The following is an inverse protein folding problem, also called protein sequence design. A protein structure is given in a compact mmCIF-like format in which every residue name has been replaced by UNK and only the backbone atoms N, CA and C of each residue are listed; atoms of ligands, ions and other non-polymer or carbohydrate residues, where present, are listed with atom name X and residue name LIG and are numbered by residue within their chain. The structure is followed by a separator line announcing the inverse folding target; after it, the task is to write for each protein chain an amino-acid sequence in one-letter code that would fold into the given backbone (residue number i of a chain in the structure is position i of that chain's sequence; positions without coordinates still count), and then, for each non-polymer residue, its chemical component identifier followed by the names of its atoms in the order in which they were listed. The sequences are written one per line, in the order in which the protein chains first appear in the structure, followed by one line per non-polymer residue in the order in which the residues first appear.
data_IF_254024757047
#
_entry.id   IF_254024757047
#
_cell.length_a   1.000
_cell.length_b   1.000
_cell.length_c   1.000
_cell.angle_alpha   90.00
_cell.angle_beta   90.00
_cell.angle_gamma   90.00
#
_symmetry.space_group_name_H-M   'P 1'
#
loop_
_entity.id
_entity.type
_entity.pdbx_description
1 polymer ?
#
# COMPACT_ATOMS: atom_id res chain seq x y z
N UNK A 1 4.22 -4.64 -7.25
CA UNK A 1 3.81 -5.90 -8.13
C UNK A 1 5.07 -6.78 -7.69
N UNK A 2 5.87 -6.38 -9.34
CA UNK A 2 7.60 -7.16 -9.39
C UNK A 2 7.92 -7.89 -7.82
N UNK A 3 8.16 -6.74 -6.89
CA UNK A 3 8.86 -6.43 -6.19
C UNK A 3 8.13 -7.52 -4.97
N UNK A 4 6.39 -7.78 -4.84
CA UNK A 4 5.38 -8.17 -4.47
C UNK A 4 5.35 -9.35 -4.72
N UNK A 5 5.50 -9.83 -6.03
CA UNK A 5 5.61 -11.40 -6.49
C UNK A 5 6.68 -11.67 -5.74
N UNK A 6 8.11 -11.73 -5.83
CA UNK A 6 8.78 -11.99 -4.94
C UNK A 6 9.24 -12.04 -3.17
N UNK A 7 8.28 -10.92 -2.95
CA UNK A 7 8.23 -10.70 -1.40
C UNK A 7 7.22 -12.02 -0.92
N UNK A 8 6.32 -12.34 -1.19
CA UNK A 8 5.02 -13.41 -1.37
C UNK A 8 5.71 -14.32 -1.73
N UNK A 9 6.48 -14.89 -2.72
CA UNK A 9 6.87 -16.24 -3.56
C UNK A 9 8.15 -16.79 -2.79
N UNK A 10 9.21 -15.55 -2.46
CA UNK A 10 10.26 -15.72 -2.04
C UNK A 10 11.52 -16.76 -2.91
N UNK A 11 10.90 -16.51 -4.29
CA UNK A 11 11.71 -16.76 -5.52
C UNK A 11 12.42 -16.68 -5.96
N UNK A 12 13.93 -16.60 -5.53
CA UNK A 12 14.70 -15.91 -6.00
C UNK A 12 15.79 -16.21 -7.04
N UNK A 13 15.12 -16.94 -7.84
CA UNK A 13 15.50 -17.27 -9.49
C UNK A 13 14.78 -16.18 -10.54
N UNK A 14 13.14 -16.20 -9.99
CA UNK A 14 12.85 -15.50 -10.76
C UNK A 14 13.14 -13.85 -10.59
N UNK A 15 13.56 -13.70 -9.40
CA UNK A 15 14.17 -11.87 -8.60
C UNK A 15 15.09 -12.20 -9.68
N UNK A 16 15.97 -12.89 -9.84
CA UNK A 16 17.56 -12.89 -10.41
C UNK A 16 16.89 -12.84 -12.34
N UNK A 17 15.98 -13.57 -12.40
CA UNK A 17 15.98 -13.39 -14.12
C UNK A 17 15.16 -12.30 -14.36
N UNK A 18 13.92 -11.78 -13.94
CA UNK A 18 12.78 -10.93 -14.28
C UNK A 18 12.97 -9.92 -13.46
N UNK A 19 12.62 -10.43 -11.97
CA UNK A 19 12.43 -9.21 -11.52
C UNK A 19 13.34 -8.01 -11.49
N UNK A 20 14.39 -8.78 -10.85
CA UNK A 20 15.54 -7.21 -10.71
C UNK A 20 15.90 -6.68 -11.84
N UNK A 21 16.31 -6.93 -12.97
CA UNK A 21 16.92 -6.64 -14.44
C UNK A 21 15.09 -5.45 -14.94
N UNK A 22 14.06 -5.86 -14.72
CA UNK A 22 13.07 -5.35 -14.90
C UNK A 22 12.81 -3.55 -13.64
N UNK A 23 13.13 -4.31 -12.63
CA UNK A 23 13.15 -3.03 -11.64
C UNK A 23 13.77 -2.18 -11.48
N UNK A 24 15.86 -2.54 -11.47
CA UNK A 24 17.18 -1.84 -11.67
C UNK A 24 16.82 -0.92 -13.20
N UNK A 25 16.19 -0.95 -14.24
CA UNK A 25 15.84 -0.20 -15.41
C UNK A 25 15.28 0.86 -15.64
N UNK A 26 14.01 0.58 -14.65
CA UNK A 26 12.96 1.55 -14.20
C UNK A 26 13.60 2.35 -13.38
N UNK A 27 14.61 2.06 -12.44
CA UNK A 27 15.08 2.63 -11.18
C UNK A 27 16.43 3.51 -12.21
N UNK A 28 16.83 3.00 -12.63
CA UNK A 28 18.15 4.03 -13.57
C UNK A 28 17.80 4.70 -14.32
N UNK A 29 16.72 4.82 -15.35
CA UNK A 29 15.57 6.00 -15.70
C UNK A 29 15.50 7.18 -14.89
N UNK A 30 15.18 6.66 -13.54
CA UNK A 30 14.99 7.82 -12.84
C UNK A 30 16.07 8.25 -11.63
N UNK A 31 16.81 7.18 -11.62
CA UNK A 31 17.95 8.03 -11.20
C UNK A 31 18.80 8.86 -12.35
N UNK A 32 18.92 9.17 -13.78
CA UNK A 32 18.71 10.39 -14.85
C UNK A 32 17.63 11.32 -14.48
N UNK A 33 17.06 10.69 -14.29
CA UNK A 33 15.60 11.87 -14.80
C UNK A 33 14.77 12.47 -13.45
N UNK A 34 15.47 12.36 -12.03
CA UNK A 34 15.02 13.03 -10.94
C UNK A 34 15.82 13.98 -11.00
N UNK A 35 15.00 15.74 -10.87
CA UNK A 35 15.46 17.23 -10.81
C UNK A 35 15.67 17.81 -9.50
N UNK A 36 16.43 18.44 -9.32
CA UNK A 36 16.31 19.19 -8.18
C UNK A 36 15.44 20.16 -7.97
N UNK A 37 14.75 20.29 -6.46
CA UNK A 37 13.84 21.18 -6.33
C UNK A 37 13.69 21.92 -5.26
N UNK A 38 13.34 23.02 -5.04
CA UNK A 38 13.99 23.63 -3.96
C UNK A 38 13.73 23.20 -2.17
N UNK A 39 15.15 23.67 -1.85
CA UNK A 39 15.20 23.07 -0.45
C UNK A 39 16.17 21.74 -1.22
N UNK A 40 17.00 21.84 -1.98
CA UNK A 40 18.30 20.50 -2.27
C UNK A 40 17.72 18.95 -2.41
N UNK A 41 16.18 19.14 -2.81
CA UNK A 41 15.53 17.94 -2.40
C UNK A 41 15.53 17.49 -3.86
N UNK A 42 15.19 16.02 -4.19
CA UNK A 42 15.16 15.73 -5.52
C UNK A 42 13.95 15.11 -5.75
N UNK A 43 13.09 15.51 -6.53
CA UNK A 43 11.61 15.35 -7.44
C UNK A 43 11.52 15.14 -8.60
N UNK A 44 10.56 14.06 -9.40
CA UNK A 44 10.04 14.20 -10.60
C UNK A 44 9.37 15.29 -11.21
N UNK A 45 9.70 15.88 -12.25
CA UNK A 45 9.92 17.02 -12.76
C UNK A 45 9.47 16.77 -14.38
N UNK A 46 8.77 17.40 -15.14
CA UNK A 46 7.46 17.88 -14.67
C UNK A 46 6.67 16.77 -13.97
N UNK A 47 5.51 16.82 -13.60
CA UNK A 47 5.16 15.88 -11.92
C UNK A 47 3.43 16.50 -12.38
N UNK A 48 1.93 15.07 -12.51
CA UNK A 48 0.71 15.09 -12.48
C UNK A 48 0.21 14.47 -11.39
N UNK A 49 -0.57 14.70 -10.53
CA UNK A 49 -1.06 14.12 -9.80
C UNK A 49 -2.79 13.38 -10.32
N UNK A 50 -3.00 12.37 -10.57
CA UNK A 50 -3.72 11.70 -11.72
C UNK A 50 -5.17 12.13 -10.43
N UNK A 51 -6.01 12.32 -11.38
CA UNK A 51 -6.27 13.31 -12.42
C UNK A 51 -6.77 14.66 -12.19
N UNK A 52 -6.39 15.06 -11.07
CA UNK A 52 -6.27 16.70 -11.18
C UNK A 52 -5.45 17.75 -10.61
N UNK A 53 -5.86 18.99 -10.57
CA UNK A 53 -5.01 19.81 -10.12
C UNK A 53 -4.19 19.90 -11.38
N UNK A 54 -2.62 21.45 -11.22
CA UNK A 54 -1.91 21.57 -12.44
C UNK A 54 -0.92 20.21 -12.42
N UNK A 55 -0.07 20.55 -13.96
CA UNK A 55 0.97 20.20 -13.80
C UNK A 55 1.85 20.67 -13.03
N UNK A 56 2.70 20.50 -12.31
CA UNK A 56 3.60 20.80 -10.68
C UNK A 56 5.33 20.52 -11.26
N UNK A 57 5.90 20.42 -10.14
CA UNK A 57 7.36 20.06 -9.63
C UNK A 57 6.91 18.67 -8.35
N UNK A 58 7.10 18.04 -8.50
CA UNK A 58 7.39 16.47 -7.46
C UNK A 58 5.71 16.59 -6.79
N UNK A 59 5.02 16.30 -7.55
CA UNK A 59 3.70 15.81 -6.85
C UNK A 59 3.69 14.70 -5.96
N UNK A 60 3.48 14.48 -5.11
CA UNK A 60 3.35 13.84 -4.24
C UNK A 60 3.49 11.82 -4.26
N UNK A 61 2.54 11.79 -5.37
CA UNK A 61 2.62 10.50 -6.06
C UNK A 61 3.95 9.87 -6.15
N UNK A 62 4.02 10.44 -7.38
CA UNK A 62 5.24 9.94 -8.56
C UNK A 62 6.37 10.25 -7.29
N UNK A 63 6.84 11.11 -6.60
CA UNK A 63 7.55 11.04 -5.47
C UNK A 63 7.67 9.43 -4.74
N UNK A 64 6.87 9.28 -4.02
CA UNK A 64 6.20 8.35 -3.52
C UNK A 64 6.55 6.99 -4.21
N UNK A 65 6.09 6.61 -5.14
CA UNK A 65 6.43 5.73 -6.83
C UNK A 65 8.24 5.70 -6.66
N UNK A 66 8.98 6.52 -6.59
CA UNK A 66 10.47 6.62 -6.96
C UNK A 66 10.80 5.87 -5.81
N UNK A 67 10.38 6.77 -4.68
CA UNK A 67 10.55 6.23 -3.11
C UNK A 67 10.83 4.96 -3.35
N UNK A 68 9.63 4.18 -3.21
CA UNK A 68 9.45 2.88 -3.23
C UNK A 68 10.36 2.07 -4.45
N UNK A 69 10.12 2.22 -5.68
CA UNK A 69 11.12 1.75 -6.27
C UNK A 69 12.21 2.07 -5.81
N UNK A 70 13.26 2.51 -5.34
CA UNK A 70 14.57 2.85 -5.25
C UNK A 70 14.45 1.90 -3.60
N UNK A 71 13.43 1.93 -2.66
CA UNK A 71 13.72 0.64 -1.75
C UNK A 71 13.78 -0.85 -1.73
N UNK A 72 12.50 -0.57 -2.81
CA UNK A 72 12.54 -2.62 -3.34
C UNK A 72 13.96 -2.73 -4.32
N UNK A 73 14.42 -1.47 -5.10
CA UNK A 73 15.48 -2.48 -5.81
C UNK A 73 16.95 -2.46 -4.58
N UNK A 74 16.46 -1.49 -3.56
CA UNK A 74 18.00 -2.12 -2.70
C UNK A 74 17.53 -3.34 -1.69
N UNK A 75 16.52 -3.55 -1.32
CA UNK A 75 16.19 -4.98 -1.21
C UNK A 75 16.36 -6.44 -1.83
N UNK A 76 15.78 -6.14 -2.98
CA UNK A 76 16.25 -7.02 -4.31
C UNK A 76 17.55 -7.43 -4.12
N UNK A 77 18.43 -6.01 -4.57
CA UNK A 77 20.28 -6.26 -4.55
C UNK A 77 20.68 -6.79 -3.86
N UNK A 78 19.95 -6.45 -2.53
CA UNK A 78 20.92 -7.45 -1.40
C UNK A 78 20.41 -8.89 -1.48
N UNK A 79 18.85 -9.42 -1.37
CA UNK A 79 18.83 -11.03 -1.51
C UNK A 79 19.71 -11.54 -2.35
N UNK A 80 20.30 -10.63 -3.66
CA UNK A 80 20.98 -11.24 -4.83
C UNK A 80 22.38 -11.11 -4.67
N UNK A 81 22.91 -10.14 -3.62
CA UNK A 81 24.22 -10.23 -3.44
C UNK A 81 24.88 -9.06 -4.95
N UNK A 82 24.17 -8.27 -5.38
CA UNK A 82 24.69 -7.87 -6.66
C UNK A 82 24.40 -6.57 -6.67
N UNK A 83 25.14 -5.43 -7.66
CA UNK A 83 25.36 -4.26 -7.99
C UNK A 83 25.66 -3.24 -6.61
N UNK A 84 26.75 -3.31 -6.23
CA UNK A 84 26.93 -2.40 -4.98
C UNK A 84 27.15 -1.06 -5.21
N UNK A 85 28.10 -0.28 -6.65
CA UNK A 85 27.76 0.89 -6.72
C UNK A 85 26.41 1.12 -6.80
N UNK A 86 25.46 0.37 -7.58
CA UNK A 86 24.26 1.23 -7.70
C UNK A 86 23.49 1.34 -6.44
N UNK A 87 23.39 0.29 -5.78
CA UNK A 87 23.02 0.10 -4.71
C UNK A 87 23.67 1.37 -3.63
N UNK A 88 24.71 1.99 -3.87
CA UNK A 88 25.34 3.46 -3.18
C UNK A 88 24.65 4.38 -3.85
N UNK A 89 24.52 4.50 -4.92
CA UNK A 89 23.64 5.59 -5.86
C UNK A 89 22.17 5.60 -5.63
N UNK A 90 21.12 4.82 -5.35
CA UNK A 90 20.25 4.88 -4.64
C UNK A 90 19.99 5.40 -3.43
N UNK A 91 21.11 4.71 -2.66
CA UNK A 91 20.81 5.27 -1.07
C UNK A 91 20.60 6.72 -1.15
N UNK A 92 22.11 7.40 -1.87
CA UNK A 92 22.02 8.63 -1.48
C UNK A 92 20.81 9.57 -2.77
N UNK A 93 20.42 9.09 -3.80
CA UNK A 93 19.34 9.81 -4.56
C UNK A 93 17.63 9.72 -3.47
N UNK A 94 17.80 8.15 -3.00
CA UNK A 94 16.46 8.26 -2.17
C UNK A 94 16.64 8.99 -0.64
N UNK A 95 17.42 9.15 -0.02
CA UNK A 95 17.98 9.73 1.27
C UNK A 95 17.53 11.62 0.77
N UNK A 96 18.00 11.50 -0.79
CA UNK A 96 17.39 12.88 -0.93
C UNK A 96 15.94 13.38 -1.89
N UNK A 97 14.94 12.37 -1.98
CA UNK A 97 13.83 12.49 -2.16
C UNK A 97 12.61 13.54 -1.71
N UNK A 98 12.10 14.16 -2.13
CA UNK A 98 11.27 15.20 -1.58
C UNK A 98 10.37 14.84 -0.31
N UNK A 99 10.15 14.95 0.65
CA UNK A 99 9.94 14.01 1.84
C UNK A 99 8.26 14.82 1.57
N UNK A 100 7.13 13.50 2.46
CA UNK A 100 5.86 13.69 2.74
C UNK A 100 5.98 14.95 3.31
N UNK A 101 4.81 15.59 3.32
CA UNK A 101 4.37 17.12 3.85
C UNK A 101 3.01 16.63 4.57
N UNK A 102 2.63 17.48 5.50
CA UNK A 102 1.94 17.82 6.79
C UNK A 102 0.99 19.44 5.61
N UNK A 103 0.12 19.33 5.68
CA UNK A 103 -0.87 20.74 4.79
C UNK A 103 -1.24 21.79 6.21
N UNK A 104 -1.40 22.61 5.79
CA UNK A 104 -2.42 23.86 6.54
C UNK A 104 -3.69 23.26 7.36
N UNK A 105 -4.23 22.08 6.65
CA UNK A 105 -5.79 21.64 7.08
C UNK A 105 -5.47 20.19 7.63
N UNK A 106 -3.94 20.05 8.11
CA UNK A 106 -3.85 18.48 8.87
C UNK A 106 -3.79 17.31 8.11
N UNK A 107 -4.20 17.61 6.35
CA UNK A 107 -4.02 16.27 5.43
C UNK A 107 -2.37 15.84 5.10
N UNK A 108 -2.43 15.14 4.54
CA UNK A 108 -1.20 14.41 3.90
C UNK A 108 -1.46 15.81 2.29
N UNK A 109 -0.22 16.55 2.10
CA UNK A 109 0.01 17.22 0.75
C UNK A 109 -0.36 16.26 -0.15
N UNK A 110 -0.89 16.64 -1.32
CA UNK A 110 -1.11 15.96 -2.17
C UNK A 110 0.02 16.89 -3.47
N UNK A 111 0.81 17.94 -3.53
CA UNK A 111 1.50 18.39 -4.11
C UNK A 111 2.48 19.31 -3.10
N UNK A 112 3.56 19.59 -3.56
CA UNK A 112 5.04 19.84 -2.77
C UNK A 112 4.13 21.79 -2.11
N UNK A 113 3.57 22.21 -2.92
CA UNK A 113 2.78 23.94 -2.42
C UNK A 113 1.72 22.95 -1.92
N UNK A 114 1.18 23.44 -0.60
CA UNK A 114 -0.05 23.31 -0.22
C UNK A 114 -1.42 24.46 -0.01
N UNK A 115 -0.93 25.25 -0.99
CA UNK A 115 -1.71 26.39 -0.96
C UNK A 115 -2.88 26.20 -2.44
N UNK A 116 -2.53 25.11 -3.26
CA UNK A 116 -3.35 24.62 -4.49
C UNK A 116 -4.80 24.41 -4.20
N UNK A 117 -5.63 25.51 -4.90
CA UNK A 117 -6.96 24.82 -4.85
C UNK A 117 -8.17 23.84 -4.54
N UNK A 118 -6.92 22.75 -5.38
CA UNK A 118 -7.20 21.05 -5.20
C UNK A 118 -7.42 20.52 -4.19
N UNK A 119 -6.21 21.30 -3.18
CA UNK A 119 -5.93 20.63 -1.83
C UNK A 119 -6.60 21.04 -0.56
N UNK A 120 -8.11 21.16 -0.66
CA UNK A 120 -9.07 21.92 0.12
C UNK A 120 -9.75 20.66 0.86
N UNK A 121 -10.62 21.03 1.95
CA UNK A 121 -11.41 20.14 2.57
C UNK A 121 -12.67 19.56 2.11
N UNK A 122 -13.34 20.01 0.68
CA UNK A 122 -14.16 19.80 0.31
C UNK A 122 -14.20 18.87 -1.17
N UNK A 123 -12.33 18.73 -1.86
CA UNK A 123 -12.25 17.63 -2.62
C UNK A 123 -12.37 16.38 -2.21
N UNK A 124 -13.52 15.97 -3.09
CA UNK A 124 -13.97 14.59 -3.51
C UNK A 124 -13.47 13.68 -4.46
N UNK A 125 -12.43 14.48 -5.04
CA UNK A 125 -12.04 13.61 -6.50
C UNK A 125 -12.26 11.88 -6.04
N UNK A 126 -11.98 11.21 -7.32
CA UNK A 126 -12.26 10.11 -6.98
C UNK A 126 -10.98 9.77 -7.19
N UNK A 127 -9.45 10.02 -7.57
CA UNK A 127 -8.16 9.88 -6.85
C UNK A 127 -7.64 10.32 -5.99
N UNK A 128 -7.26 9.52 -5.17
CA UNK A 128 -6.33 9.18 -3.62
C UNK A 128 -4.59 9.44 -3.94
N UNK A 129 -4.61 10.02 -4.97
CA UNK A 129 -2.71 9.60 -5.30
C UNK A 129 -2.06 9.35 -4.84
N UNK A 130 -2.11 10.50 -3.88
CA UNK A 130 -1.08 10.77 -2.99
C UNK A 130 -1.12 10.17 -1.55
N UNK A 131 -2.13 9.53 -1.52
CA UNK A 131 -2.95 8.12 -0.59
C UNK A 131 -2.14 6.89 -1.16
N UNK A 132 -1.45 6.56 -1.80
CA UNK A 132 -0.26 5.69 -1.87
C UNK A 132 0.15 5.50 -0.90
N UNK A 133 0.79 6.55 -0.43
CA UNK A 133 1.59 6.49 1.06
C UNK A 133 1.19 5.39 2.26
N UNK A 134 -0.20 5.16 2.13
CA UNK A 134 -0.99 3.90 2.62
C UNK A 134 -1.09 2.60 1.68
N UNK A 135 -1.76 2.95 0.81
CA UNK A 135 -1.84 1.62 0.10
C UNK A 135 -1.73 1.96 -1.38
N UNK A 136 -0.94 0.88 -2.39
CA UNK A 136 -0.32 -0.24 -1.72
C UNK A 136 1.07 -0.08 -1.34
N UNK A 137 1.72 1.41 -1.21
CA UNK A 137 2.74 1.59 -0.10
C UNK A 137 2.88 1.40 1.13
N UNK A 138 4.00 2.02 1.52
CA UNK A 138 3.69 1.79 3.43
C UNK A 138 4.82 2.91 3.97
N UNK A 139 4.87 4.25 3.66
CA UNK A 139 5.32 5.34 4.11
C UNK A 139 4.81 6.27 4.73
N UNK A 140 4.01 5.75 5.81
CA UNK A 140 3.38 6.45 6.55
C UNK A 140 4.04 6.07 7.95
N UNK A 141 5.57 6.56 7.68
CA UNK A 141 6.12 6.23 9.20
C UNK A 141 5.81 7.08 10.32
N UNK A 142 5.19 7.53 10.34
CA UNK A 142 5.02 8.65 12.09
C UNK A 142 3.40 8.69 12.13
N UNK A 143 2.97 8.92 13.45
CA UNK A 143 1.81 8.96 13.74
C UNK A 143 1.12 9.87 13.10
N UNK A 144 1.93 11.48 13.13
CA UNK A 144 1.26 12.34 12.18
C UNK A 144 1.27 12.54 10.75
N UNK A 145 2.14 11.36 10.45
CA UNK A 145 1.73 11.19 8.99
C UNK A 145 0.58 10.39 8.56
N UNK A 146 -0.16 9.41 9.54
CA UNK A 146 -1.10 8.39 9.43
C UNK A 146 -2.41 9.09 9.77
N UNK A 147 -1.92 10.41 10.74
CA UNK A 147 -3.20 10.94 11.16
C UNK A 147 -3.48 11.84 9.56
N UNK A 148 -2.61 12.78 9.11
CA UNK A 148 -2.91 13.24 7.89
C UNK A 148 -3.67 12.81 6.75
N UNK A 149 -3.27 11.19 6.82
CA UNK A 149 -3.67 10.12 5.46
C UNK A 149 -5.37 10.43 5.78
N UNK A 150 -5.49 10.30 7.24
CA UNK A 150 -6.96 9.49 7.64
C UNK A 150 -7.92 11.09 7.23
N UNK A 151 -7.09 11.72 7.44
CA UNK A 151 -7.80 13.73 8.02
C UNK A 151 -8.07 13.87 5.98
N UNK A 152 -6.88 13.38 5.05
CA UNK A 152 -6.76 13.08 3.42
C UNK A 152 -8.11 12.41 3.24
N UNK A 153 -8.42 11.72 3.92
CA UNK A 153 -9.53 10.41 3.28
C UNK A 153 -11.04 11.07 3.60
N UNK A 154 -10.99 11.41 4.68
CA UNK A 154 -11.92 12.49 5.36
C UNK A 154 -12.95 13.07 4.37
N UNK A 155 -11.46 14.18 4.25
CA UNK A 155 -11.84 14.89 2.78
C UNK A 155 -12.25 14.17 1.34
N UNK A 156 -12.02 13.29 1.30
CA UNK A 156 -12.07 12.24 -0.35
C UNK A 156 -13.59 11.79 -0.11
N UNK A 157 -13.74 11.33 0.97
CA UNK A 157 -14.82 10.78 1.25
C UNK A 157 -15.19 9.41 0.76
N UNK A 158 -16.40 8.68 0.89
CA UNK A 158 -16.80 7.69 1.01
C UNK A 158 -17.21 6.96 -0.51
N UNK A 159 -17.29 7.89 -1.22
CA UNK A 159 -17.96 7.32 -2.74
C UNK A 159 -16.91 7.25 -3.70
N UNK A 160 -17.60 7.81 -5.24
CA UNK A 160 -17.03 7.95 -6.36
C UNK A 160 -16.97 7.05 -7.09
N UNK A 161 -15.97 6.50 -8.12
CA UNK A 161 -16.52 4.96 -8.67
C UNK A 161 -15.74 3.81 -8.32
N UNK A 162 -16.44 2.55 -8.87
CA UNK A 162 -16.10 0.93 -8.63
C UNK A 162 -14.48 0.98 -7.87
N UNK A 163 -13.75 0.94 -8.99
CA UNK A 163 -12.17 1.40 -8.85
C UNK A 163 -11.83 2.53 -7.47
N UNK A 164 -12.38 3.32 -7.44
CA UNK A 164 -11.73 4.47 -6.28
C UNK A 164 -12.35 3.72 -5.08
N UNK A 165 -13.29 3.13 -4.63
CA UNK A 165 -13.96 2.88 -3.90
C UNK A 165 -13.24 1.39 -3.28
N UNK A 166 -13.26 0.66 -4.24
CA UNK A 166 -11.91 -0.59 -3.94
C UNK A 166 -10.76 -0.28 -3.34
N UNK A 167 -9.95 0.85 -4.22
CA UNK A 167 -8.92 1.26 -3.63
C UNK A 167 -8.78 2.30 -2.14
N UNK A 168 -9.94 2.48 -1.81
CA UNK A 168 -10.11 3.51 -0.66
C UNK A 168 -10.50 2.20 0.75
N UNK A 169 -10.75 1.28 0.54
CA UNK A 169 -11.44 -0.02 1.02
C UNK A 169 -9.95 -0.54 1.54
N UNK A 170 -9.02 -0.55 0.53
CA UNK A 170 -7.95 -0.79 0.79
C UNK A 170 -6.91 -0.10 1.76
N UNK A 171 -7.09 1.35 1.62
CA UNK A 171 -6.31 2.60 2.18
C UNK A 171 -7.17 2.62 3.77
N UNK A 172 -8.46 2.35 3.83
CA UNK A 172 -8.77 1.94 5.24
C UNK A 172 -8.60 0.94 6.05
N UNK A 173 -8.52 -0.50 5.37
CA UNK A 173 -7.59 -1.24 6.04
C UNK A 173 -6.09 -1.29 6.49
N UNK A 174 -5.56 -0.35 5.32
CA UNK A 174 -4.08 -0.03 6.21
C UNK A 174 -3.85 0.85 7.34
N UNK A 175 -5.10 2.05 7.18
CA UNK A 175 -5.26 3.04 8.35
C UNK A 175 -6.15 2.49 9.62
N UNK A 176 -6.29 1.18 9.82
CA UNK A 176 -6.96 0.38 10.75
C UNK A 176 -8.43 0.77 11.04
N UNK A 177 -9.33 1.06 10.12
CA UNK A 177 -10.44 1.27 10.12
C UNK A 177 -10.97 0.54 9.91
N UNK A 178 -11.26 -0.46 10.38
CA UNK A 178 -12.15 -1.86 9.77
C UNK A 178 -13.89 -1.37 9.34
N UNK A 179 -14.25 -0.88 10.40
CA UNK A 179 -15.73 -0.15 10.41
C UNK A 179 -15.50 0.84 9.36
N UNK A 180 -14.83 1.88 8.83
CA UNK A 180 -15.17 2.55 8.11
C UNK A 180 -14.54 2.03 6.20
N UNK A 181 -13.87 0.73 6.20
CA UNK A 181 -13.79 0.33 4.92
C UNK A 181 -14.98 -1.09 4.51
N UNK A 182 -15.69 -1.68 6.05
CA UNK A 182 -16.93 -2.00 5.70
C UNK A 182 -18.18 -1.33 5.03
N UNK A 183 -18.63 -0.22 5.80
CA UNK A 183 -18.78 0.83 5.25
C UNK A 183 -19.00 0.93 3.80
N UNK A 184 -17.45 1.19 2.79
CA UNK A 184 -17.03 0.89 1.86
C UNK A 184 -17.57 -0.24 0.78
N UNK A 185 -17.49 -1.45 1.59
CA UNK A 185 -17.67 -2.75 1.00
C UNK A 185 -19.23 -2.34 0.80
N UNK A 186 -20.26 -1.99 1.71
CA UNK A 186 -21.57 -1.71 1.62
C UNK A 186 -21.51 -1.45 0.54
N UNK A 187 -21.59 0.08 0.25
CA UNK A 187 -21.64 0.70 -0.57
C UNK A 187 -21.09 0.42 -2.27
N UNK A 188 -20.35 -0.67 -2.09
CA UNK A 188 -19.73 -0.66 -3.69
C UNK A 188 -20.82 -1.77 -4.03
N UNK A 189 -20.82 -3.24 -3.48
CA UNK A 189 -22.33 -3.69 -3.21
C UNK A 189 -23.05 -3.41 -3.72
N UNK A 190 -23.85 -2.02 -2.80
CA UNK A 190 -25.08 -1.52 -3.26
C UNK A 190 -25.21 -0.69 -4.33
N UNK A 191 -24.17 0.10 -4.65
CA UNK A 191 -24.46 1.05 -6.06
C UNK A 191 -23.76 0.93 -6.97
N UNK A 192 -22.12 -0.07 -7.24
CA UNK A 192 -21.29 -0.25 -7.94
C UNK A 192 -21.31 -1.35 -8.90
N UNK A 193 -22.26 -2.93 -8.33
CA UNK A 193 -22.12 -4.30 -9.00
C UNK A 193 -23.36 -3.90 -9.67
N UNK A 194 -22.85 -4.21 -11.39
CA UNK A 194 -24.23 -4.71 -11.85
C UNK A 194 -24.71 -6.17 -11.20
N UNK A 195 -25.75 -6.69 -11.99
CA UNK A 195 -26.70 -7.78 -11.35
C UNK A 195 -25.87 -9.05 -11.76
N UNK A 196 -24.59 -9.55 -12.31
CA UNK A 196 -23.79 -10.09 -12.56
C UNK A 196 -22.42 -9.94 -11.61
N UNK A 197 -22.51 -9.19 -10.48
CA UNK A 197 -21.51 -8.77 -9.35
C UNK A 197 -19.82 -8.31 -10.48
N UNK A 198 -20.61 -7.85 -11.64
CA UNK A 198 -19.14 -7.09 -12.23
C UNK A 198 -19.36 -5.59 -11.82
N UNK A 199 -17.70 -5.27 -11.22
CA UNK A 199 -17.87 -3.95 -10.86
C UNK A 199 -18.21 -2.69 -12.18
N UNK A 200 -18.74 -1.91 -10.99
CA UNK A 200 -19.14 -0.56 -12.42
C UNK A 200 -18.48 0.89 -11.96
N UNK A 201 -17.46 1.70 -13.23
CA UNK A 201 -17.27 2.57 -13.01
C UNK A 201 -18.27 3.68 -12.98
N UNK A 202 -19.35 3.70 -13.98
CA UNK A 202 -19.84 3.11 -14.89
C UNK A 202 -18.81 3.26 -16.01
N UNK A 203 -19.01 2.98 -17.44
CA UNK A 203 -19.34 0.70 -17.48
C UNK A 203 -18.71 0.14 -16.89
N UNK A 204 -18.88 -1.18 -16.84
CA UNK A 204 -18.12 -2.16 -16.47
C UNK A 204 -16.73 -1.94 -16.60
N UNK A 205 -15.69 -2.48 -15.22
CA UNK A 205 -14.56 -2.32 -14.95
C UNK A 205 -14.11 -2.81 -13.77
N UNK A 206 -12.98 -4.11 -14.46
CA UNK A 206 -12.73 -4.83 -13.56
C UNK A 206 -11.75 -4.72 -12.09
N UNK A 207 -11.19 -3.67 -12.14
CA UNK A 207 -10.90 -3.16 -10.80
C UNK A 207 -11.38 -3.22 -9.71
N UNK A 208 -12.38 -2.56 -9.48
CA UNK A 208 -13.39 -2.60 -8.53
C UNK A 208 -13.13 -4.27 -7.67
N UNK A 209 -13.59 -5.11 -8.69
CA UNK A 209 -13.73 -6.42 -8.01
C UNK A 209 -12.27 -6.79 -7.41
N UNK A 210 -11.41 -6.74 -7.97
CA UNK A 210 -10.03 -7.13 -7.72
C UNK A 210 -9.29 -6.17 -6.45
N UNK A 211 -9.88 -5.21 -6.62
CA UNK A 211 -9.57 -4.17 -5.50
C UNK A 211 -10.80 -4.44 -4.14
N UNK A 212 -11.78 -5.01 -4.65
CA UNK A 212 -12.63 -5.45 -3.42
C UNK A 212 -12.23 -6.48 -2.61
N UNK A 213 -11.56 -7.68 -3.71
CA UNK A 213 -11.09 -9.04 -2.56
C UNK A 213 -9.09 -8.54 -1.94
N UNK A 214 -9.11 -7.48 -2.71
CA UNK A 214 -7.69 -7.11 -1.64
C UNK A 214 -7.96 -6.23 -0.67
N UNK A 215 -8.89 -5.50 -0.65
CA UNK A 215 -9.20 -4.80 0.95
C UNK A 215 -9.79 -6.11 1.66
N UNK A 216 -10.58 -6.72 1.64
CA UNK A 216 -10.87 -7.65 2.40
C UNK A 216 -9.47 -8.63 2.74
N UNK A 217 -8.59 -9.53 1.82
CA UNK A 217 -7.59 -10.09 3.04
C UNK A 217 -6.92 -8.89 3.28
N UNK A 218 -6.63 -7.40 2.98
CA UNK A 218 -5.92 -6.64 4.13
C UNK A 218 -6.57 -6.37 5.07
N UNK A 219 -7.81 -6.36 5.37
CA UNK A 219 -8.80 -6.39 6.96
C UNK A 219 -8.62 -7.23 7.83
N UNK A 220 -8.44 -8.45 7.01
CA UNK A 220 -7.77 -9.66 7.85
C UNK A 220 -6.56 -10.36 7.83
N UNK A 221 -5.52 -9.43 6.85
CA UNK A 221 -4.35 -10.21 7.07
C UNK A 221 -3.13 -9.20 6.72
N UNK A 222 -2.08 -9.06 7.31
CA UNK A 222 -1.29 -7.43 6.80
C UNK A 222 0.12 -8.12 6.83
N UNK A 223 1.12 -7.88 6.08
CA UNK A 223 2.71 -8.71 6.04
C UNK A 223 3.05 -7.33 5.28
N UNK A 224 3.09 -6.12 5.48
CA UNK A 224 3.79 -5.51 4.69
C UNK A 224 5.11 -4.50 6.15
N UNK A 225 5.39 -4.47 7.22
CA UNK A 225 5.51 -3.84 8.27
C UNK A 225 6.66 -5.07 9.13
N UNK A 226 7.30 -6.02 8.46
CA UNK A 226 8.00 -6.60 8.62
C UNK A 226 7.54 -7.68 9.91
N UNK A 227 6.03 -8.02 9.38
CA UNK A 227 5.50 -8.96 11.01
C UNK A 227 4.13 -9.56 9.77
N UNK A 228 3.45 -10.38 10.42
CA UNK A 228 2.46 -11.23 9.70
C UNK A 228 1.46 -11.04 11.25
N UNK A 229 0.15 -9.94 10.44
CA UNK A 229 -0.72 -9.00 11.47
C UNK A 229 -1.87 -9.89 11.30
N UNK A 230 -2.56 -10.86 11.67
CA UNK A 230 -3.59 -11.07 11.96
C UNK A 230 -4.71 -9.93 12.24
N UNK A 231 -5.57 -9.88 11.97
CA UNK A 231 -6.81 -9.08 12.28
C UNK A 231 -6.71 -7.71 12.53
N UNK A 232 -5.82 -7.21 11.25
CA UNK A 232 -5.10 -5.48 11.71
C UNK A 232 -6.09 -4.95 12.03
N UNK A 233 -7.46 -4.51 10.84
CA UNK A 233 -8.18 -4.03 11.26
C UNK A 233 -9.74 -4.69 10.79
N UNK A 234 -10.24 -5.54 11.81
CA UNK A 234 -11.19 -6.22 11.77
C UNK A 234 -12.54 -5.52 11.73
N UNK A 235 -13.58 -5.45 10.96
CA UNK A 235 -15.15 -4.79 11.35
C UNK A 235 -15.46 -5.09 12.43
N UNK A 236 -16.77 -4.11 12.90
CA UNK A 236 -17.58 -5.06 14.12
C UNK A 236 -18.49 -5.98 13.65
N UNK A 237 -18.64 -5.48 12.09
CA UNK A 237 -19.81 -6.29 11.67
C UNK A 237 -19.50 -7.68 11.37
N UNK A 238 -18.27 -8.41 11.59
CA UNK A 238 -17.67 -9.30 11.51
C UNK A 238 -17.48 -10.30 12.98
N UNK A 239 -18.13 -10.56 13.70
CA UNK A 239 -17.74 -10.92 15.18
C UNK A 239 -17.00 -12.09 15.28
N UNK A 240 -17.20 -12.93 14.09
CA UNK A 240 -16.86 -14.15 14.39
C UNK A 240 -16.83 -15.01 12.78
N UNK A 241 -15.42 -15.14 12.55
CA UNK A 241 -15.43 -16.01 11.09
C UNK A 241 -14.04 -16.60 11.28
N UNK A 242 -13.67 -17.39 9.89
CA UNK A 242 -12.49 -17.83 9.79
C UNK A 242 -11.95 -17.85 8.29
N UNK A 243 -10.67 -17.84 8.25
CA UNK A 243 -10.34 -18.05 6.76
C UNK A 243 -9.06 -18.86 6.55
N UNK A 244 -8.86 -18.84 4.80
CA UNK A 244 -7.43 -20.20 5.00
C UNK A 244 -6.89 -19.83 3.66
N UNK A 245 -5.70 -20.30 3.60
CA UNK A 245 -5.43 -20.26 2.41
C UNK A 245 -4.71 -18.74 2.12
N UNK A 246 -4.87 -17.72 3.17
CA UNK A 246 -4.19 -16.26 3.17
C UNK A 246 -2.88 -16.42 2.61
N UNK A 247 -2.51 -15.79 1.32
CA UNK A 247 -0.74 -15.60 1.36
C UNK A 247 -0.07 -14.33 2.54
N UNK A 248 1.08 -14.35 2.73
CA UNK A 248 1.87 -13.40 3.40
C UNK A 248 3.26 -13.00 2.35
N UNK A 249 3.97 -12.02 2.91
CA UNK A 249 5.31 -11.73 2.52
C UNK A 249 6.38 -12.66 3.47
N UNK A 250 7.50 -13.55 2.92
CA UNK A 250 7.97 -14.07 3.48
C UNK A 250 7.68 -15.55 2.87
N UNK A 251 6.64 -15.72 1.45
CA UNK A 251 6.32 -16.96 1.84
C UNK A 251 5.41 -18.12 2.15
N UNK A 252 4.59 -16.63 3.74
CA UNK A 252 4.28 -17.68 4.53
C UNK A 252 2.53 -17.90 3.88
N UNK A 253 1.84 -18.75 4.04
CA UNK A 253 0.79 -18.95 3.83
C UNK A 253 -0.23 -19.54 5.56
N UNK A 254 -1.38 -18.85 5.56
CA UNK A 254 -2.06 -18.21 6.80
C UNK A 254 -3.27 -19.14 6.92
N UNK A 255 -3.60 -19.41 8.02
CA UNK A 255 -4.79 -20.09 8.16
C UNK A 255 -5.10 -19.57 9.45
N UNK A 256 -6.45 -19.10 9.94
CA UNK A 256 -6.88 -18.70 11.32
C UNK A 256 -8.42 -18.42 11.22
N UNK A 257 -9.03 -18.43 12.57
CA UNK A 257 -10.01 -18.53 12.86
C UNK A 257 -10.35 -17.51 14.29
N UNK A 258 -11.68 -16.83 14.51
CA UNK A 258 -11.81 -15.66 15.48
C UNK A 258 -13.23 -15.27 16.02
N UNK A 259 -13.74 -15.29 16.98
CA UNK A 259 -14.90 -15.21 18.04
C UNK A 259 -14.29 -13.88 18.87
N UNK A 260 -15.87 -13.33 18.71
CA UNK A 260 -15.87 -12.32 19.58
C UNK A 260 -14.54 -11.16 19.63
N UNK A 261 -14.34 -11.17 17.94
CA UNK A 261 -13.32 -10.32 16.98
C UNK A 261 -12.06 -10.75 17.87
N UNK A 262 -11.80 -11.95 18.18
CA UNK A 262 -10.12 -12.22 18.86
C UNK A 262 -9.86 -13.27 18.04
N UNK A 263 -8.58 -13.91 17.79
CA UNK A 263 -8.43 -15.07 17.01
C UNK A 263 -8.10 -15.92 17.94
N UNK A 264 -8.97 -17.13 17.69
CA UNK A 264 -8.76 -18.28 18.63
C UNK A 264 -7.82 -19.41 18.30
N UNK A 265 -7.84 -19.86 17.10
CA UNK A 265 -6.85 -20.62 16.11
C UNK A 265 -6.29 -19.84 15.17
N UNK A 266 -4.94 -20.23 15.15
CA UNK A 266 -4.30 -19.75 13.99
C UNK A 266 -3.16 -20.80 13.38
N UNK A 267 -2.30 -20.99 12.26
CA UNK A 267 -1.29 -21.72 11.59
C UNK A 267 -0.76 -20.92 10.80
N UNK A 268 0.71 -20.50 10.53
CA UNK A 268 1.61 -20.06 9.67
C UNK A 268 2.14 -20.95 9.21
N UNK A 269 2.40 -21.27 7.98
CA UNK A 269 2.84 -22.32 7.18
C UNK A 269 3.89 -22.00 5.97
N UNK A 270 5.38 -22.55 5.51
CA UNK A 270 6.04 -21.94 4.90
C UNK A 270 6.38 -23.51 3.75
N UNK A 271 6.93 -23.12 2.83
CA UNK A 271 7.63 -24.62 2.19
C UNK A 271 9.01 -25.11 2.87
N UNK A 272 9.86 -23.90 3.70
CA UNK A 272 10.71 -24.04 3.98
C UNK A 272 10.63 -23.77 5.73
N UNK A 273 11.10 -24.56 6.71
CA UNK A 273 11.23 -23.99 8.24
C UNK A 273 11.94 -22.29 8.18
N UNK A 274 11.31 -21.78 8.61
CA UNK A 274 11.73 -20.32 9.19
C UNK A 274 11.12 -19.58 9.92
N UNK A 275 11.58 -18.49 10.95
CA UNK A 275 10.95 -17.69 11.75
C UNK A 275 9.97 -17.21 11.39
N UNK A 276 8.83 -16.44 12.05
CA UNK A 276 8.42 -15.68 11.48
C UNK A 276 7.66 -14.99 12.66
N UNK A 277 7.56 -12.93 12.44
CA UNK A 277 7.35 -12.78 13.64
C UNK A 277 5.44 -12.43 13.33
N UNK A 278 4.70 -12.65 14.32
CA UNK A 278 3.22 -13.07 14.38
C UNK A 278 2.62 -12.16 15.22
N UNK A 279 2.11 -10.71 14.89
CA UNK A 279 0.81 -9.91 16.07
C UNK A 279 -0.53 -10.29 15.44
N UNK A 280 -0.77 -10.83 16.84
CA UNK A 280 -2.37 -11.75 16.71
C UNK A 280 -2.38 -10.88 18.13
N UNK A 281 -3.84 -10.73 18.50
CA UNK A 281 -4.93 -10.58 19.68
C UNK A 281 -3.83 -8.81 20.36
N UNK A 282 -2.67 -7.95 19.37
CA UNK A 282 -2.14 -7.10 20.05
C UNK A 282 -1.12 -7.70 20.35
N UNK A 283 -0.55 -8.64 20.89
CA UNK A 283 0.71 -9.69 20.93
C UNK A 283 1.33 -9.54 19.70
N UNK A 284 2.80 -9.28 20.07
CA UNK A 284 3.94 -9.69 18.91
C UNK A 284 4.85 -11.10 19.43
N UNK A 285 4.62 -12.22 18.62
CA UNK A 285 5.34 -13.45 18.88
C UNK A 285 6.10 -13.85 17.75
N UNK A 286 7.32 -14.53 18.32
CA UNK A 286 7.97 -14.72 16.95
C UNK A 286 8.15 -16.50 17.24
N UNK A 287 7.63 -16.99 15.89
CA UNK A 287 7.18 -18.49 15.90
C UNK A 287 7.97 -19.42 14.87
N UNK A 288 8.06 -20.82 14.69
CA UNK A 288 8.70 -21.63 13.92
C UNK A 288 7.42 -21.68 13.02
N UNK A 289 8.02 -21.52 11.65
CA UNK A 289 6.67 -22.03 10.86
C UNK A 289 6.66 -23.02 10.57
N UNK A 290 5.23 -23.79 10.25
CA UNK A 290 4.82 -25.59 9.94
C UNK A 290 5.70 -25.64 8.49
N UNK A 291 6.01 -26.93 8.19
CA UNK A 291 6.39 -27.10 6.70
C UNK A 291 4.96 -27.33 5.96
N UNK A 292 5.05 -27.04 5.13
CA UNK A 292 3.84 -27.36 3.99
C UNK A 292 3.47 -28.68 3.65
#
# INVERSE_FOLDING_TARGET
NLWDYYAFSMDREWLRRIGWPLMKGAAELWVDNLQEVPGGWLAVSPSYSPEQGPLTQGASYQVMLVRELFGNCLAAAEVLDTDADFRATLRKKRARLLPLRIGRHGQLCEWMDDDLEADVRTNQHRHVSHLFAAHPGHQLDTPELRAAAIQSMNFRGDGATGWSMGWKINIWARLRDGDRAHKLITNLIAGKLAPNLWDLHPPFQIDGNFGYTAGVCELLLQSHEGEVHLLPALPKAWPQGRVKGLRARGGFTVDFEWKDGLVTGWRVAAEQPQLVRVRVNGELKTVQAERL
#
